data_IF_582279189369
#
_entry.id   IF_582279189369
#
_cell.length_a   1.000
_cell.length_b   1.000
_cell.length_c   1.000
_cell.angle_alpha   90.00
_cell.angle_beta   90.00
_cell.angle_gamma   90.00
#
_symmetry.space_group_name_H-M   'P 1'
#
loop_
_entity.id
_entity.type
_entity.pdbx_description
1 polymer ?
#
# COMPACT_ATOMS: atom_id res chain seq x y z
N UNK A 1 -29.84 -17.87 -9.58
CA UNK A 1 -28.54 -18.78 -9.14
C UNK A 1 -27.76 -18.58 -10.42
N UNK A 2 -26.98 -17.66 -10.79
CA UNK A 2 -26.39 -17.18 -12.72
C UNK A 2 -25.27 -17.80 -12.27
N UNK A 3 -24.96 -19.00 -13.21
CA UNK A 3 -23.37 -19.35 -13.86
C UNK A 3 -22.70 -18.77 -14.30
N UNK A 4 -21.54 -17.83 -14.26
CA UNK A 4 -20.97 -17.40 -14.83
C UNK A 4 -20.34 -17.94 -15.39
N UNK A 5 -19.96 -18.25 -17.04
CA UNK A 5 -19.63 -18.94 -18.13
C UNK A 5 -18.31 -18.43 -18.76
N UNK A 6 -17.22 -19.83 -18.01
CA UNK A 6 -15.78 -19.31 -18.36
C UNK A 6 -15.59 -19.48 -19.32
N UNK A 7 -15.56 -18.32 -20.60
CA UNK A 7 -15.14 -18.42 -21.72
C UNK A 7 -13.98 -19.03 -22.23
N UNK A 8 -13.87 -20.01 -22.80
CA UNK A 8 -12.75 -21.08 -23.08
C UNK A 8 -11.86 -19.80 -24.15
N UNK A 9 -10.82 -19.27 -23.71
CA UNK A 9 -10.17 -18.90 -24.89
C UNK A 9 -9.58 -19.47 -25.93
N UNK A 10 -10.33 -19.32 -27.26
CA UNK A 10 -9.92 -20.06 -28.81
C UNK A 10 -8.56 -19.44 -28.78
N UNK A 11 -7.27 -19.84 -28.67
CA UNK A 11 -6.06 -19.93 -29.43
C UNK A 11 -6.44 -19.48 -30.90
N UNK A 12 -6.66 -17.98 -30.85
CA UNK A 12 -6.76 -17.52 -32.59
C UNK A 12 -5.10 -17.47 -33.00
N UNK A 13 -4.78 -18.47 -34.10
CA UNK A 13 -4.03 -18.98 -34.90
C UNK A 13 -3.22 -17.82 -35.08
N UNK A 14 -1.91 -17.42 -35.39
CA UNK A 14 -1.22 -16.28 -35.17
C UNK A 14 -0.94 -16.16 -36.74
N UNK A 15 -1.51 -15.21 -36.87
CA UNK A 15 -1.12 -13.83 -37.59
C UNK A 15 0.03 -13.37 -37.34
N UNK A 16 1.71 -14.33 -37.85
CA UNK A 16 2.88 -14.30 -37.71
C UNK A 16 3.31 -12.78 -37.00
N UNK A 17 3.07 -12.39 -35.56
CA UNK A 17 3.10 -11.35 -34.92
C UNK A 17 5.32 -11.04 -34.44
N UNK A 18 5.76 -10.65 -35.48
CA UNK A 18 7.37 -10.38 -35.25
C UNK A 18 7.63 -9.51 -33.87
N UNK A 19 8.35 -10.13 -32.73
CA UNK A 19 8.53 -9.68 -31.69
C UNK A 19 9.93 -8.69 -31.84
N UNK A 20 10.08 -7.89 -32.71
CA UNK A 20 11.29 -7.06 -32.88
C UNK A 20 12.04 -6.09 -31.96
N UNK A 21 11.59 -5.38 -31.11
CA UNK A 21 11.28 -4.72 -30.27
C UNK A 21 11.22 -4.72 -28.40
N UNK A 22 12.29 -4.44 -27.69
CA UNK A 22 12.57 -4.43 -26.60
C UNK A 22 13.03 -3.10 -25.51
N UNK A 23 11.69 -2.83 -24.65
CA UNK A 23 11.93 -1.83 -24.66
C UNK A 23 11.60 -2.13 -22.72
N UNK A 24 12.57 -1.87 -22.18
CA UNK A 24 13.34 -2.07 -20.91
C UNK A 24 13.05 -3.38 -20.60
N UNK A 25 11.72 -3.78 -19.35
CA UNK A 25 11.35 -5.01 -19.20
C UNK A 25 10.37 -5.21 -19.68
N UNK A 26 9.61 -4.72 -21.00
CA UNK A 26 8.57 -4.61 -21.89
C UNK A 26 9.13 -5.64 -23.60
N UNK A 27 8.45 -6.56 -23.75
CA UNK A 27 8.33 -6.26 -25.54
C UNK A 27 7.42 -6.16 -26.11
N UNK A 28 7.71 -5.93 -27.35
CA UNK A 28 6.89 -5.53 -28.54
C UNK A 28 6.75 -6.14 -29.25
N UNK A 29 6.06 -7.02 -29.55
CA UNK A 29 5.56 -7.46 -31.25
C UNK A 29 4.56 -6.42 -32.28
N UNK A 30 5.33 -6.82 -33.33
CA UNK A 30 4.66 -6.04 -34.51
C UNK A 30 3.55 -6.65 -35.24
N UNK A 31 2.65 -6.52 -35.29
CA UNK A 31 1.58 -7.31 -36.44
C UNK A 31 1.48 -5.94 -38.07
N UNK A 32 0.77 -6.69 -38.61
CA UNK A 32 0.43 -5.71 -39.91
C UNK A 32 -1.11 -4.65 -39.59
N UNK A 33 -1.30 -4.73 -38.53
CA UNK A 33 -2.96 -4.22 -38.04
C UNK A 33 -2.97 -3.99 -36.94
N UNK A 34 -1.38 -4.24 -35.88
CA UNK A 34 -1.67 -3.90 -34.75
C UNK A 34 -0.79 -4.23 -34.14
N UNK A 35 -0.16 -3.57 -32.91
CA UNK A 35 0.96 -3.75 -31.58
C UNK A 35 0.57 -4.15 -30.96
N UNK A 36 1.32 -5.37 -30.14
CA UNK A 36 1.09 -5.91 -29.48
C UNK A 36 2.65 -5.49 -28.30
N UNK A 37 2.24 -4.95 -27.29
CA UNK A 37 2.94 -5.33 -25.99
C UNK A 37 2.91 -5.80 -24.67
N UNK A 38 3.97 -6.97 -24.80
CA UNK A 38 4.41 -7.92 -23.25
C UNK A 38 4.99 -7.27 -22.08
N UNK A 39 4.08 -6.72 -21.18
CA UNK A 39 4.03 -6.36 -20.20
C UNK A 39 4.74 -7.04 -18.64
N UNK A 40 6.06 -6.33 -18.55
CA UNK A 40 6.68 -7.13 -17.04
C UNK A 40 5.74 -6.42 -15.79
N UNK A 41 5.01 -5.44 -15.83
CA UNK A 41 3.97 -4.83 -15.03
C UNK A 41 2.83 -4.23 -15.66
N UNK A 42 1.80 -4.54 -14.59
CA UNK A 42 0.63 -3.57 -15.55
C UNK A 42 0.82 -2.08 -15.13
N UNK A 43 0.13 -2.06 -16.31
CA UNK A 43 -0.45 -0.18 -16.69
C UNK A 43 -1.38 -0.14 -16.01
N UNK A 44 -1.95 1.47 -15.59
CA UNK A 44 -3.44 1.69 -15.52
C UNK A 44 -4.26 1.87 -16.72
N UNK A 45 -3.63 1.90 -17.58
CA UNK A 45 -4.42 1.65 -19.03
C UNK A 45 -5.80 0.82 -18.71
N UNK A 46 -6.62 1.90 -19.38
CA UNK A 46 -8.34 1.21 -19.61
C UNK A 46 -8.37 1.17 -20.73
N UNK A 47 -9.00 -0.05 -21.15
CA UNK A 47 -9.76 -0.12 -22.49
C UNK A 47 -11.37 1.08 -22.46
N UNK A 48 -11.52 1.53 -23.13
CA UNK A 48 -12.30 2.81 -23.63
C UNK A 48 -13.04 2.61 -25.03
N UNK A 49 -14.50 2.50 -24.90
CA UNK A 49 -14.87 3.07 -26.47
C UNK A 49 -15.52 4.32 -26.12
N UNK A 50 -14.81 5.43 -26.00
CA UNK A 50 -15.05 6.49 -26.17
C UNK A 50 -14.36 7.45 -25.54
N UNK A 51 -13.94 8.41 -26.01
CA UNK A 51 -12.76 9.66 -25.36
C UNK A 51 -11.46 8.72 -25.37
N UNK A 52 -11.02 8.04 -26.23
CA UNK A 52 -9.32 7.18 -26.15
C UNK A 52 -8.04 7.84 -26.19
N UNK A 53 -7.68 7.43 -25.06
CA UNK A 53 -6.10 8.01 -24.71
C UNK A 53 -5.26 7.50 -26.00
N UNK A 54 -4.59 8.64 -26.50
CA UNK A 54 -3.81 8.47 -27.74
C UNK A 54 -2.33 7.92 -26.98
N UNK A 55 -2.03 6.78 -27.40
CA UNK A 55 -0.79 5.82 -27.08
C UNK A 55 0.43 6.42 -28.23
N UNK A 56 1.47 7.02 -28.01
CA UNK A 56 2.44 7.21 -29.02
C UNK A 56 3.73 6.25 -28.25
N UNK A 57 4.36 5.65 -29.80
CA UNK A 57 4.89 4.40 -29.50
C UNK A 57 6.10 4.26 -31.09
N UNK A 58 6.87 4.82 -30.75
CA UNK A 58 8.25 4.96 -31.41
C UNK A 58 7.32 6.67 -32.97
N UNK A 59 6.69 7.32 -32.37
CA UNK A 59 6.08 8.20 -33.06
C UNK A 59 5.02 8.03 -33.82
N UNK A 60 4.84 7.02 -33.66
CA UNK A 60 3.18 6.63 -34.55
C UNK A 60 1.99 6.78 -33.39
N UNK A 61 0.99 7.25 -33.31
CA UNK A 61 -0.32 6.82 -32.59
C UNK A 61 -0.74 5.97 -32.84
N UNK A 62 -1.71 5.20 -31.36
CA UNK A 62 -2.24 3.94 -31.18
C UNK A 62 -3.03 4.23 -30.19
N UNK A 63 -4.52 3.29 -30.51
CA UNK A 63 -4.88 3.50 -29.17
C UNK A 63 -5.11 2.06 -28.88
N UNK A 64 -5.53 1.73 -27.05
CA UNK A 64 -5.53 0.55 -26.45
C UNK A 64 -6.77 -0.07 -26.63
N UNK A 65 -6.82 -1.14 -27.77
CA UNK A 65 -8.13 -1.85 -28.12
C UNK A 65 -8.55 -3.22 -27.27
N UNK A 66 -7.33 -3.66 -26.78
CA UNK A 66 -7.83 -5.16 -25.56
C UNK A 66 -6.13 -5.29 -24.60
N UNK A 67 -7.07 -5.73 -23.21
CA UNK A 67 -5.45 -5.83 -22.61
C UNK A 67 -6.22 -7.17 -21.67
N UNK A 68 -5.55 -8.33 -22.18
CA UNK A 68 -5.59 -9.46 -21.12
C UNK A 68 -4.19 -10.09 -20.00
N UNK A 69 -4.22 -11.16 -19.44
CA UNK A 69 -3.51 -12.14 -18.89
C UNK A 69 -2.27 -12.31 -19.96
N UNK A 70 -1.01 -12.25 -19.28
CA UNK A 70 -0.17 -12.85 -20.12
C UNK A 70 0.25 -13.92 -19.24
N UNK A 71 1.53 -14.77 -20.01
CA UNK A 71 2.30 -15.88 -19.66
C UNK A 71 3.33 -15.29 -18.85
N UNK A 72 3.89 -15.93 -17.93
CA UNK A 72 5.31 -15.25 -17.61
C UNK A 72 5.94 -15.77 -18.67
N UNK A 73 7.23 -14.57 -18.52
CA UNK A 73 7.54 -13.63 -17.71
C UNK A 73 6.83 -12.11 -17.90
N UNK A 74 5.42 -12.59 -18.25
CA UNK A 74 5.00 -11.25 -18.61
C UNK A 74 3.59 -11.36 -17.69
N UNK A 75 3.07 -10.15 -17.24
CA UNK A 75 1.69 -10.10 -16.40
C UNK A 75 0.56 -9.76 -16.99
N UNK A 76 0.59 -8.48 -18.01
CA UNK A 76 -0.61 -8.51 -19.16
C UNK A 76 0.12 -8.14 -20.27
N UNK A 77 -0.10 -8.36 -21.51
CA UNK A 77 -0.54 -8.29 -23.08
C UNK A 77 -1.62 -6.79 -22.95
N UNK A 78 -0.97 -6.21 -23.65
CA UNK A 78 -1.89 -4.92 -24.09
C UNK A 78 -1.98 -5.17 -25.67
N UNK A 79 -3.20 -5.13 -26.29
CA UNK A 79 -3.22 -5.04 -27.89
C UNK A 79 -3.84 -3.52 -28.45
N UNK A 80 -2.97 -2.59 -29.10
CA UNK A 80 -2.87 -1.72 -29.61
C UNK A 80 -2.94 -1.27 -30.80
N UNK A 81 -4.07 -0.85 -31.68
CA UNK A 81 -4.51 -0.63 -33.04
C UNK A 81 -4.05 0.46 -33.48
N UNK A 82 -3.65 0.81 -34.19
CA UNK A 82 -3.58 2.26 -34.96
C UNK A 82 -4.33 3.50 -35.18
N UNK A 83 -4.03 4.26 -34.79
CA UNK A 83 -4.91 5.89 -34.50
C UNK A 83 -5.85 5.67 -36.23
N UNK A 84 -7.69 5.76 -36.06
CA UNK A 84 -8.48 5.79 -37.09
C UNK A 84 -8.35 7.34 -37.66
N UNK A 85 -7.76 7.32 -38.79
CA UNK A 85 -8.05 8.93 -39.23
C UNK A 85 -9.27 9.48 -39.23
N UNK A 86 -10.44 8.41 -39.29
CA UNK A 86 -11.79 9.28 -39.50
C UNK A 86 -12.35 9.55 -37.56
N UNK A 87 -11.72 9.84 -36.70
CA UNK A 87 -11.80 9.38 -35.36
C UNK A 87 -11.39 10.25 -34.70
N UNK A 88 -12.41 11.55 -34.03
CA UNK A 88 -11.84 13.31 -33.54
C UNK A 88 -11.77 12.94 -32.56
N UNK A 89 -12.37 11.72 -31.52
CA UNK A 89 -12.40 12.18 -30.15
C UNK A 89 -11.04 11.19 -29.32
N UNK A 90 -10.42 12.50 -28.83
CA UNK A 90 -9.10 12.04 -28.24
C UNK A 90 -9.47 12.94 -26.80
N UNK A 91 -9.04 11.99 -25.44
CA UNK A 91 -8.93 12.07 -24.51
C UNK A 91 -7.79 13.48 -24.35
N UNK A 92 -7.79 14.18 -23.40
CA UNK A 92 -7.02 15.29 -22.76
C UNK A 92 -5.50 14.92 -22.64
N UNK A 93 -5.42 13.85 -21.95
CA UNK A 93 -4.38 12.87 -21.62
C UNK A 93 -3.57 11.82 -22.46
N UNK A 94 -2.44 12.19 -22.63
CA UNK A 94 -1.86 11.13 -23.50
C UNK A 94 -0.21 10.62 -23.04
N UNK A 95 -0.37 9.82 -23.59
CA UNK A 95 0.70 8.57 -22.90
C UNK A 95 2.05 8.53 -24.28
N UNK A 96 3.17 8.72 -23.77
CA UNK A 96 4.01 8.47 -24.91
C UNK A 96 5.03 7.43 -23.95
N UNK A 97 5.08 6.39 -25.02
CA UNK A 97 5.57 5.18 -24.45
C UNK A 97 6.75 4.88 -25.32
N UNK A 98 7.44 5.39 -23.94
CA UNK A 98 8.96 5.43 -24.69
C UNK A 98 9.79 4.08 -23.84
N UNK A 99 11.45 4.08 -24.16
CA UNK A 99 12.15 3.31 -23.49
C UNK A 99 12.66 4.01 -21.83
N UNK A 100 11.78 5.38 -21.87
CA UNK A 100 12.59 6.38 -20.52
C UNK A 100 10.73 6.13 -19.95
N UNK A 101 9.57 6.11 -20.31
CA UNK A 101 8.82 5.38 -19.67
C UNK A 101 8.56 4.75 -18.99
N UNK A 102 9.13 3.51 -19.75
CA UNK A 102 9.17 2.15 -19.42
C UNK A 102 10.06 2.24 -18.20
N UNK A 103 11.51 2.62 -17.67
CA UNK A 103 11.98 2.68 -17.15
C UNK A 103 11.62 3.02 -15.78
N UNK A 104 11.20 4.25 -15.77
CA UNK A 104 10.36 4.78 -14.59
C UNK A 104 9.53 4.20 -14.09
N UNK A 105 8.56 3.36 -14.99
CA UNK A 105 7.19 2.68 -14.29
C UNK A 105 7.95 1.19 -13.54
N UNK A 106 9.22 0.53 -14.14
CA UNK A 106 9.86 -0.31 -13.84
C UNK A 106 10.80 -0.41 -12.57
N UNK A 107 11.38 1.52 -12.31
CA UNK A 107 12.07 1.96 -11.06
C UNK A 107 10.29 1.90 -9.89
N UNK A 108 9.44 2.57 -10.29
CA UNK A 108 8.75 2.62 -9.42
C UNK A 108 8.04 1.19 -9.16
N UNK A 109 7.50 0.31 -9.48
CA UNK A 109 6.93 -0.76 -9.21
C UNK A 109 8.55 -1.62 -8.43
N UNK A 110 9.77 -1.20 -8.51
CA UNK A 110 10.84 -2.27 -8.04
C UNK A 110 10.75 -1.37 -6.33
N UNK A 111 10.40 0.18 -6.44
CA UNK A 111 10.33 0.79 -5.17
C UNK A 111 8.84 0.54 -4.40
N UNK A 112 7.86 0.17 -4.85
CA UNK A 112 6.44 -0.55 -4.48
C UNK A 112 6.83 -1.92 -4.01
N UNK A 113 7.43 -2.53 -4.18
CA UNK A 113 7.39 -3.59 -4.02
C UNK A 113 8.55 -3.90 -2.53
N UNK A 114 9.43 -3.08 -2.14
CA UNK A 114 10.34 -2.36 -1.75
C UNK A 114 9.72 -1.84 -0.50
N UNK A 115 8.94 -1.00 -0.66
CA UNK A 115 7.60 -0.49 0.19
C UNK A 115 7.03 -1.41 1.01
N UNK A 116 6.06 -2.51 0.27
CA UNK A 116 5.66 -3.56 0.30
C UNK A 116 6.20 -4.42 1.19
N UNK A 117 7.25 -4.95 0.79
CA UNK A 117 8.00 -5.91 2.09
C UNK A 117 8.63 -5.37 3.40
N UNK A 118 8.78 -4.10 3.08
CA UNK A 118 9.10 -3.51 4.21
C UNK A 118 7.76 -3.34 5.78
N UNK A 119 6.89 -2.94 4.53
CA UNK A 119 5.47 -2.87 4.89
C UNK A 119 5.37 -4.43 5.88
N UNK A 120 5.22 -5.63 5.26
CA UNK A 120 4.95 -6.76 5.43
C UNK A 120 5.82 -6.76 6.86
N UNK A 121 7.03 -6.94 6.82
CA UNK A 121 7.82 -6.94 8.15
C UNK A 121 7.36 -6.79 9.01
N UNK A 122 7.31 -5.28 9.06
CA UNK A 122 6.61 -4.47 9.83
C UNK A 122 5.33 -4.57 10.79
N UNK A 123 4.46 -5.42 9.66
CA UNK A 123 3.18 -5.51 10.31
C UNK A 123 2.63 -5.97 11.63
N UNK A 124 3.49 -6.92 12.04
CA UNK A 124 3.38 -7.24 13.07
C UNK A 124 3.70 -6.91 14.52
N UNK A 125 4.86 -6.00 13.83
CA UNK A 125 5.20 -5.18 15.15
C UNK A 125 4.64 -3.17 14.79
N UNK A 126 3.39 -3.28 14.14
CA UNK A 126 2.53 -2.28 13.37
C UNK A 126 2.11 -1.92 14.92
N UNK A 127 1.71 -2.38 15.97
CA UNK A 127 0.38 -1.46 17.03
C UNK A 127 1.83 -1.34 18.12
N UNK A 128 3.17 -1.79 18.24
CA UNK A 128 4.56 -1.29 18.77
C UNK A 128 4.76 0.02 18.59
N UNK A 129 4.65 0.29 16.84
CA UNK A 129 5.42 1.19 16.66
C UNK A 129 4.68 2.39 16.76
N UNK A 130 3.15 2.23 16.95
CA UNK A 130 1.93 3.03 17.85
C UNK A 130 3.04 3.97 18.94
N UNK A 131 3.49 2.79 20.10
CA UNK A 131 4.28 3.54 21.17
C UNK A 131 5.53 4.01 21.23
N UNK A 132 5.91 4.39 19.84
CA UNK A 132 6.62 5.33 19.11
C UNK A 132 6.64 6.87 19.58
N UNK A 133 8.23 7.73 20.13
CA UNK A 133 7.56 8.96 20.02
C UNK A 133 7.47 9.65 18.80
N UNK A 134 5.83 10.88 18.49
CA UNK A 134 5.44 11.50 17.35
C UNK A 134 6.50 11.58 16.77
N UNK A 135 7.48 12.17 16.87
CA UNK A 135 8.67 12.40 16.08
C UNK A 135 9.65 11.53 15.34
N UNK A 136 9.43 10.42 15.72
CA UNK A 136 9.76 9.19 15.36
C UNK A 136 8.70 8.86 13.93
N UNK A 137 7.60 8.76 14.48
CA UNK A 137 6.48 8.58 13.75
C UNK A 137 6.36 9.78 12.47
N UNK A 138 6.36 10.88 12.42
CA UNK A 138 6.58 11.82 12.08
C UNK A 138 7.80 11.75 10.45
N UNK A 139 8.94 11.60 10.93
CA UNK A 139 9.76 11.07 10.09
C UNK A 139 10.12 9.97 9.40
N UNK A 140 10.84 8.56 10.24
CA UNK A 140 11.02 7.66 9.46
C UNK A 140 9.81 6.82 9.12
N UNK A 141 8.91 6.57 9.98
CA UNK A 141 7.74 5.59 9.43
C UNK A 141 7.14 6.60 8.24
N UNK A 142 6.73 7.73 7.99
CA UNK A 142 6.00 8.65 7.27
C UNK A 142 6.67 8.36 5.70
N UNK A 143 7.89 8.34 5.66
CA UNK A 143 8.86 8.04 4.75
C UNK A 143 8.91 6.79 3.93
N UNK A 144 8.18 5.81 5.20
CA UNK A 144 8.61 4.43 4.47
C UNK A 144 7.22 4.08 4.45
N UNK A 145 5.79 4.92 3.90
CA UNK A 145 4.84 4.74 3.81
C UNK A 145 4.09 4.68 4.58
N UNK A 146 4.06 4.72 6.15
CA UNK A 146 3.17 4.29 6.85
C UNK A 146 2.16 5.63 7.47
N UNK A 147 0.63 5.61 7.12
CA UNK A 147 -0.21 6.29 7.79
C UNK A 147 0.06 6.18 9.39
N UNK A 148 0.51 7.35 9.72
CA UNK A 148 0.56 7.10 11.49
C UNK A 148 -0.96 7.61 12.45
N UNK A 149 -2.26 7.74 11.73
CA UNK A 149 -3.45 7.67 12.11
C UNK A 149 -3.51 6.24 12.20
N UNK A 150 -3.75 5.82 11.23
CA UNK A 150 -3.55 3.91 11.46
C UNK A 150 -2.59 3.32 12.47
N UNK A 151 -1.22 3.51 12.59
CA UNK A 151 -0.18 2.82 13.61
C UNK A 151 -0.95 3.55 15.20
N UNK A 152 -1.65 4.59 15.36
CA UNK A 152 -1.93 5.16 16.50
C UNK A 152 -3.00 4.39 16.91
N UNK A 153 -4.25 4.42 15.85
CA UNK A 153 -5.49 3.57 15.88
C UNK A 153 -4.66 2.22 16.61
N UNK A 154 -3.98 1.41 15.87
CA UNK A 154 -3.93 -0.14 16.02
C UNK A 154 -3.18 -0.53 17.37
N UNK A 155 -2.18 0.71 17.94
CA UNK A 155 -1.85 1.01 19.28
C UNK A 155 -2.67 1.20 20.10
N UNK A 156 -3.20 1.72 20.51
CA UNK A 156 -4.36 2.30 21.36
C UNK A 156 -5.20 1.09 21.49
N UNK A 157 -5.89 0.40 20.66
CA UNK A 157 -6.19 -1.10 21.10
C UNK A 157 -5.83 -2.43 21.31
N UNK A 158 -4.34 -2.72 20.57
CA UNK A 158 -3.39 -3.18 21.50
C UNK A 158 -3.48 -3.11 23.04
N UNK A 159 -3.21 -1.72 23.40
CA UNK A 159 -2.81 -1.38 24.49
C UNK A 159 -4.33 -1.53 25.72
N UNK A 160 -5.33 -1.11 25.00
CA UNK A 160 -6.64 -1.69 25.44
C UNK A 160 -6.79 -2.82 25.59
N UNK A 161 -6.36 -3.96 25.39
CA UNK A 161 -6.55 -5.33 25.07
C UNK A 161 -5.16 -5.90 26.41
N UNK A 162 -4.19 -5.08 26.24
CA UNK A 162 -3.08 -5.19 27.61
C UNK A 162 -3.80 -4.52 28.19
N UNK A 163 -4.11 -3.77 28.86
CA UNK A 163 -4.96 -2.91 30.40
C UNK A 163 -6.03 -4.29 30.22
N UNK A 164 -7.04 -4.65 29.87
CA UNK A 164 -7.77 -5.41 30.14
C UNK A 164 -7.62 -6.84 30.41
N UNK A 165 -6.72 -7.18 29.87
CA UNK A 165 -5.40 -8.65 30.44
C UNK A 165 -4.79 -8.52 31.54
N UNK A 166 -3.94 -7.23 32.15
CA UNK A 166 -3.71 -6.89 33.24
C UNK A 166 -4.52 -6.86 34.40
N UNK A 167 -5.64 -6.00 34.21
CA UNK A 167 -6.48 -5.94 35.00
C UNK A 167 -7.28 -7.18 35.42
N UNK A 168 -7.35 -8.38 34.26
CA UNK A 168 -7.92 -9.46 35.13
C UNK A 168 -6.93 -10.05 35.89
N UNK A 169 -5.56 -10.46 35.80
CA UNK A 169 -4.49 -10.69 36.36
C UNK A 169 -4.72 -10.26 38.11
N UNK A 170 -4.36 -9.14 38.01
CA UNK A 170 -4.04 -7.72 39.33
C UNK A 170 -5.52 -7.88 39.99
N UNK A 171 -6.67 -7.92 39.30
CA UNK A 171 -8.09 -8.10 39.90
C UNK A 171 -8.76 -8.64 40.69
N UNK A 172 -8.41 -9.75 39.45
CA UNK A 172 -9.07 -11.69 39.91
C UNK A 172 -7.74 -12.75 40.50
N UNK A 173 -6.95 -12.37 39.69
CA UNK A 173 -5.74 -13.84 40.14
C UNK A 173 -4.98 -12.97 40.77
N UNK A 174 -5.34 -12.21 41.70
CA UNK A 174 -4.35 -11.59 42.82
C UNK A 174 -2.78 -11.50 42.43
N UNK A 175 -2.36 -11.54 41.21
CA UNK A 175 -0.67 -11.50 40.85
C UNK A 175 -0.90 -10.89 39.01
N UNK A 176 -0.23 -9.78 39.17
CA UNK A 176 -0.17 -8.89 37.59
C UNK A 176 0.72 -10.21 36.87
N UNK A 177 0.83 -9.09 35.06
CA UNK A 177 1.57 -10.18 34.43
C UNK A 177 3.43 -10.13 34.80
N UNK A 178 3.24 -9.01 35.28
CA UNK A 178 4.95 -8.89 35.79
C UNK A 178 5.56 -9.92 36.58
N UNK A 179 4.56 -10.05 37.91
CA UNK A 179 4.24 -11.15 39.18
C UNK A 179 5.06 -12.47 38.69
N UNK A 180 3.64 -12.74 37.04
CA UNK A 180 3.57 -14.15 36.55
C UNK A 180 4.77 -14.75 35.74
N UNK A 181 5.70 -13.34 34.94
CA UNK A 181 6.89 -13.77 34.16
C UNK A 181 8.08 -13.97 35.57
N UNK A 182 8.22 -12.94 36.56
CA UNK A 182 9.23 -12.93 37.40
C UNK A 182 9.32 -13.29 39.00
N UNK A 183 7.88 -14.06 38.95
CA UNK A 183 7.93 -15.33 40.05
C UNK A 183 8.13 -14.33 41.73
N UNK A 184 8.13 -13.19 41.74
CA UNK A 184 8.69 -12.13 42.97
C UNK A 184 7.14 -11.53 43.19
N UNK A 185 6.55 -11.62 44.08
CA UNK A 185 5.87 -10.51 44.96
C UNK A 185 5.85 -9.70 45.03
N UNK A 186 7.10 -8.97 45.08
CA UNK A 186 7.48 -7.77 45.36
C UNK A 186 6.95 -7.04 44.23
N UNK A 187 6.86 -7.78 43.21
CA UNK A 187 6.41 -7.05 41.82
C UNK A 187 5.21 -6.59 41.74
N UNK A 188 4.28 -7.17 42.94
CA UNK A 188 3.09 -6.53 42.59
C UNK A 188 2.59 -4.96 42.56
N UNK A 189 3.15 -4.41 42.99
CA UNK A 189 2.92 -3.08 43.55
C UNK A 189 3.64 -2.53 41.83
N UNK A 190 4.56 -2.95 40.81
CA UNK A 190 4.81 -2.32 39.75
C UNK A 190 3.76 -3.00 38.88
N UNK A 191 3.12 -3.95 39.28
CA UNK A 191 1.88 -4.20 38.21
C UNK A 191 0.70 -3.30 38.23
N UNK A 192 0.29 -2.99 39.68
CA UNK A 192 -0.65 -1.87 39.69
C UNK A 192 -0.18 -0.57 39.42
N UNK A 193 0.92 -0.34 39.14
CA UNK A 193 1.43 0.87 38.90
C UNK A 193 1.43 1.00 37.07
N UNK A 194 1.69 -0.03 36.41
CA UNK A 194 1.84 -0.28 35.39
C UNK A 194 0.29 -0.23 34.80
N UNK A 195 -0.65 -0.61 35.56
CA UNK A 195 -2.17 -1.02 35.14
C UNK A 195 -2.64 0.61 35.45
N UNK A 196 -2.33 1.35 36.24
CA UNK A 196 -2.33 2.98 36.33
C UNK A 196 -1.96 3.67 34.78
N UNK A 197 -0.35 3.63 34.58
CA UNK A 197 0.13 3.90 33.84
C UNK A 197 -0.83 3.63 32.32
N UNK A 198 -0.80 2.41 32.08
CA UNK A 198 -1.85 1.65 30.86
C UNK A 198 -3.50 2.45 30.91
N UNK A 199 -4.13 2.59 31.92
CA UNK A 199 -5.26 3.36 32.00
C UNK A 199 -5.57 4.71 31.63
N UNK A 200 -4.52 5.94 32.50
CA UNK A 200 -4.31 6.91 31.46
C UNK A 200 -3.58 7.34 30.32
N UNK A 201 -2.76 6.35 29.82
CA UNK A 201 -2.11 6.52 28.45
C UNK A 201 -3.84 6.12 27.39
N UNK A 202 -4.24 4.79 27.59
CA UNK A 202 -5.62 4.16 26.97
C UNK A 202 -6.81 5.41 26.76
N UNK A 203 -6.76 5.96 28.37
CA UNK A 203 -8.03 6.61 28.46
C UNK A 203 -7.14 8.60 27.45
N UNK A 204 -6.33 8.50 27.41
CA UNK A 204 -5.65 9.94 26.62
C UNK A 204 -5.48 9.71 25.39
N UNK A 205 -5.29 8.89 24.91
CA UNK A 205 -5.02 8.43 23.31
C UNK A 205 -6.31 7.66 22.29
N UNK A 206 -7.08 7.55 23.19
CA UNK A 206 -8.59 7.16 23.22
C UNK A 206 -9.29 8.25 22.79
N UNK A 207 -9.45 9.04 23.43
CA UNK A 207 -10.38 10.38 23.54
C UNK A 207 -9.47 10.98 22.55
N UNK A 208 -8.90 11.27 21.92
CA UNK A 208 -7.79 11.63 20.92
C UNK A 208 -7.87 10.66 19.77
N UNK A 209 -8.15 9.82 19.48
CA UNK A 209 -8.33 8.81 18.43
C UNK A 209 -9.92 9.27 17.84
N UNK A 210 -10.71 8.79 18.86
CA UNK A 210 -12.34 9.83 18.65
C UNK A 210 -12.22 10.67 18.21
N UNK A 211 -11.32 12.09 18.25
CA UNK A 211 -11.98 13.16 17.76
C UNK A 211 -11.22 13.36 16.63
N UNK A 212 -12.29 13.20 15.20
CA UNK A 212 -12.22 13.01 13.83
C UNK A 212 -11.58 14.22 13.56
N UNK A 213 -10.43 14.85 12.95
CA UNK A 213 -9.73 15.87 12.07
C UNK A 213 -8.46 16.62 13.32
N UNK A 214 -8.41 16.29 14.61
CA UNK A 214 -7.00 16.44 15.35
C UNK A 214 -5.96 15.87 14.61
N UNK A 215 -5.02 16.62 13.96
CA UNK A 215 -4.41 15.68 13.38
C UNK A 215 -2.95 15.45 14.04
N UNK A 216 -3.15 15.85 15.62
CA UNK A 216 -2.62 15.30 16.07
C UNK A 216 -2.24 13.88 16.98
N UNK A 217 -1.66 13.09 16.58
CA UNK A 217 -1.02 12.03 17.11
C UNK A 217 0.30 11.44 18.28
N UNK A 218 -0.21 11.57 19.55
CA UNK A 218 0.20 11.42 20.60
C UNK A 218 0.78 9.82 20.79
N UNK A 219 2.50 9.59 20.94
CA UNK A 219 3.00 8.92 21.15
C UNK A 219 3.19 8.41 22.74
N UNK A 220 3.16 7.05 23.19
CA UNK A 220 3.08 6.62 24.43
C UNK A 220 3.96 7.46 25.06
N UNK A 221 3.46 7.76 26.46
CA UNK A 221 3.02 8.89 27.62
C UNK A 221 3.64 10.06 26.59
N UNK A 222 3.45 10.81 25.92
CA UNK A 222 3.76 11.62 25.30
C UNK A 222 3.23 13.00 25.98
N UNK A 223 1.60 12.46 26.60
CA UNK A 223 1.27 13.88 27.06
C UNK A 223 1.52 14.01 28.56
N UNK A 224 2.61 13.39 29.15
CA UNK A 224 3.18 13.83 30.09
C UNK A 224 4.25 15.22 29.82
N UNK A 225 4.63 15.10 28.61
CA UNK A 225 6.04 16.27 28.21
C UNK A 225 5.13 16.97 27.34
N UNK A 226 3.93 17.96 27.80
CA UNK A 226 3.31 19.16 26.20
C UNK A 226 4.18 19.90 25.59
N UNK A 227 4.86 20.67 26.40
CA UNK A 227 5.89 21.32 25.89
C UNK A 227 7.26 21.00 24.72
N UNK A 228 7.19 20.03 24.05
CA UNK A 228 8.15 19.50 23.50
C UNK A 228 7.61 20.09 22.05
N UNK A 229 6.31 20.04 21.86
CA UNK A 229 5.73 19.94 20.36
C UNK A 229 5.74 21.22 19.80
N UNK A 230 5.65 22.17 20.34
CA UNK A 230 5.11 23.60 20.21
C UNK A 230 5.81 24.57 19.10
N UNK A 231 7.18 23.63 18.73
CA UNK A 231 8.12 24.25 17.79
C UNK A 231 8.26 24.56 16.53
N UNK A 232 7.04 23.84 16.24
CA UNK A 232 6.83 23.91 14.23
C UNK A 232 5.75 24.08 13.48
N UNK A 233 4.92 25.02 14.05
CA UNK A 233 3.49 25.84 13.79
C UNK A 233 3.99 27.01 12.71
#
# INVERSE_FOLDING_TARGET
>A
MIREGAQSGGSREDGTSVCDMKFGSDVICTGPDYLVILASHSMDWQVREFCLVPIYVEGRKYFLRSMSKAGLPFVMRYELSPWPETLREESSEVVYYTKHYVAERDRDAVRARRGDAVNFLLLPFYPLLGLCWSGFKRGPLHRAGFEPSSITKASVVMLFHFWVVEGIFVGWLHGGLLMLVFSSPTIQTFDWLLLFVLTADTMVRGSGAMRLGTGYHLGFCEWLWPGRNKTNE
#
